data_IF_476312305186
#
_entry.id   IF_476312305186
#
_cell.length_a   1.000
_cell.length_b   1.000
_cell.length_c   1.000
_cell.angle_alpha   90.00
_cell.angle_beta   90.00
_cell.angle_gamma   90.00
#
_symmetry.space_group_name_H-M   'P 1'
#
loop_
_entity.id
_entity.type
_entity.pdbx_description
1 polymer ?
#
# COMPACT_ATOMS: atom_id res chain seq x y z
N UNK A 1 -0.03 22.26 53.31
CA UNK A 1 0.67 20.72 53.57
C UNK A 1 0.15 19.90 52.06
N UNK A 2 -1.22 19.45 52.07
CA UNK A 2 -1.60 18.65 51.02
C UNK A 2 -1.57 19.36 49.61
N UNK A 3 -1.57 20.82 49.57
CA UNK A 3 -2.35 21.81 48.09
C UNK A 3 -0.66 21.82 47.47
N UNK A 4 0.09 21.69 48.32
CA UNK A 4 1.74 22.27 47.91
C UNK A 4 1.67 20.71 47.58
N UNK A 5 2.00 19.43 47.76
CA UNK A 5 1.95 18.36 47.66
C UNK A 5 1.04 17.90 46.43
N UNK A 6 -0.02 18.21 46.05
CA UNK A 6 -0.92 18.38 44.52
C UNK A 6 -0.18 18.89 43.78
N UNK A 7 0.76 20.16 43.62
CA UNK A 7 1.28 20.36 42.69
C UNK A 7 2.79 20.09 42.94
N UNK A 8 3.35 19.61 43.67
CA UNK A 8 4.84 18.52 43.50
C UNK A 8 4.20 17.39 42.31
N UNK A 9 3.54 16.66 42.99
CA UNK A 9 2.52 15.77 42.53
C UNK A 9 2.37 15.51 40.36
N UNK A 10 1.29 16.82 40.53
CA UNK A 10 1.12 17.34 39.16
C UNK A 10 2.48 17.69 38.37
N UNK A 11 3.28 19.02 39.08
CA UNK A 11 4.40 19.17 38.07
C UNK A 11 5.13 18.00 37.70
N UNK A 12 5.74 17.07 38.62
CA UNK A 12 6.50 15.63 37.97
C UNK A 12 5.80 15.06 37.18
N UNK A 13 4.66 14.70 37.17
CA UNK A 13 4.15 13.68 36.40
C UNK A 13 3.67 14.17 35.39
N UNK A 14 2.85 15.47 35.52
CA UNK A 14 2.96 16.02 33.72
C UNK A 14 3.96 16.37 32.93
N UNK A 15 5.06 17.03 33.26
CA UNK A 15 6.09 17.16 32.88
C UNK A 15 6.58 16.02 32.15
N UNK A 16 7.09 15.06 32.68
CA UNK A 16 7.46 13.85 32.28
C UNK A 16 6.54 12.98 31.17
N UNK A 17 5.26 13.14 31.50
CA UNK A 17 4.11 12.71 30.66
C UNK A 17 4.35 13.67 29.09
N UNK A 18 4.19 14.90 29.19
CA UNK A 18 4.51 16.01 28.41
C UNK A 18 5.38 15.60 27.09
N UNK A 19 6.89 15.33 28.33
CA UNK A 19 8.19 14.67 27.39
C UNK A 19 8.12 13.72 26.45
N UNK A 20 7.28 12.33 27.40
CA UNK A 20 6.91 11.55 26.70
C UNK A 20 6.48 11.56 25.04
N UNK A 21 4.71 11.82 25.22
CA UNK A 21 4.16 12.77 24.30
C UNK A 21 5.11 13.39 23.33
N UNK A 22 5.72 14.40 23.90
CA UNK A 22 6.30 15.55 23.05
C UNK A 22 7.60 14.07 21.97
N UNK A 23 8.06 13.40 22.16
CA UNK A 23 9.12 12.46 21.66
C UNK A 23 8.26 11.47 20.33
N UNK A 24 6.81 11.09 21.21
CA UNK A 24 5.59 10.71 20.15
C UNK A 24 5.05 11.23 19.03
N UNK A 25 4.61 12.44 19.73
CA UNK A 25 4.32 13.10 18.22
C UNK A 25 5.93 13.68 17.07
N UNK A 26 6.81 13.48 17.90
CA UNK A 26 7.96 13.73 16.48
C UNK A 26 8.06 12.85 15.87
N UNK A 27 8.07 11.45 16.71
CA UNK A 27 8.26 10.76 15.99
C UNK A 27 7.52 9.97 14.80
N UNK A 28 5.69 10.04 15.40
CA UNK A 28 4.87 9.84 14.19
C UNK A 28 4.58 11.23 13.20
N UNK A 29 5.50 12.25 13.45
CA UNK A 29 5.78 13.37 12.20
C UNK A 29 6.42 12.93 11.28
N UNK A 30 7.30 12.43 11.52
CA UNK A 30 8.48 11.85 10.72
C UNK A 30 7.85 10.88 9.88
N UNK A 31 6.46 9.87 10.15
CA UNK A 31 6.19 8.80 9.47
C UNK A 31 5.52 9.72 8.45
N UNK A 32 4.67 10.38 8.41
CA UNK A 32 4.03 11.31 7.95
C UNK A 32 2.48 10.72 8.25
N UNK A 33 1.95 10.44 8.80
CA UNK A 33 0.68 10.34 9.33
C UNK A 33 -0.31 11.49 9.08
N UNK A 34 -1.36 10.88 8.97
CA UNK A 34 -3.01 12.24 8.87
C UNK A 34 -2.34 13.31 10.28
N UNK A 35 -2.88 14.58 9.06
CA UNK A 35 -2.27 15.86 9.33
C UNK A 35 -2.94 16.22 11.10
N UNK A 36 -4.50 15.70 10.53
CA UNK A 36 -5.17 15.74 11.74
C UNK A 36 -5.06 15.21 13.38
N UNK A 37 -4.53 13.13 12.99
CA UNK A 37 -4.11 12.56 14.57
C UNK A 37 -2.64 13.34 14.40
N UNK A 38 -2.04 13.93 14.10
CA UNK A 38 -0.90 14.37 14.29
C UNK A 38 -0.43 16.17 15.46
N UNK A 39 -1.83 16.33 14.70
CA UNK A 39 -2.38 18.16 15.34
C UNK A 39 -3.26 17.31 16.77
N UNK A 40 -3.37 16.20 17.21
CA UNK A 40 -3.92 16.17 18.34
C UNK A 40 -3.12 15.83 19.20
N UNK A 41 -2.18 14.52 19.19
CA UNK A 41 -1.19 14.49 19.85
C UNK A 41 -0.39 15.52 20.16
N UNK A 42 -0.22 16.74 19.19
CA UNK A 42 0.55 18.23 19.82
C UNK A 42 -0.50 19.04 20.84
N UNK A 43 -1.67 19.26 20.36
CA UNK A 43 -2.47 19.57 21.43
C UNK A 43 -2.75 18.85 22.82
N UNK A 44 -2.60 17.49 22.66
CA UNK A 44 -2.96 16.83 24.20
C UNK A 44 -1.78 17.15 24.76
N UNK A 45 -0.40 16.71 24.46
CA UNK A 45 0.89 17.07 24.63
C UNK A 45 1.18 18.52 25.52
N UNK A 46 0.50 19.52 24.61
CA UNK A 46 0.58 20.63 24.43
C UNK A 46 -0.38 20.82 26.47
N UNK A 47 -1.80 20.64 26.37
CA UNK A 47 -2.20 20.64 27.42
C UNK A 47 -2.03 19.76 28.88
N UNK A 48 -1.18 18.94 28.58
CA UNK A 48 -0.51 17.97 29.74
C UNK A 48 0.82 19.27 29.96
N UNK A 49 1.60 19.22 29.07
CA UNK A 49 2.49 20.39 29.59
C UNK A 49 2.05 21.81 30.58
N UNK A 50 0.81 22.54 30.08
CA UNK A 50 0.73 23.22 31.19
C UNK A 50 0.12 22.76 32.11
N UNK A 51 -0.49 21.87 32.14
CA UNK A 51 -0.74 21.49 33.59
C UNK A 51 0.70 21.16 34.68
N UNK A 52 1.62 20.50 33.95
CA UNK A 52 2.89 20.44 34.54
C UNK A 52 3.42 22.05 35.30
N UNK A 53 3.54 22.40 33.93
CA UNK A 53 4.06 24.17 33.96
C UNK A 53 3.54 24.94 34.99
N UNK A 54 2.19 25.26 35.04
CA UNK A 54 1.54 25.86 36.39
C UNK A 54 1.68 25.14 37.43
N UNK A 55 1.33 23.96 37.65
CA UNK A 55 1.97 23.47 38.87
C UNK A 55 3.26 23.74 39.40
N UNK A 56 4.26 23.93 38.71
CA UNK A 56 5.87 24.22 38.73
C UNK A 56 6.00 26.17 39.31
N UNK A 57 4.87 26.34 38.35
CA UNK A 57 5.10 28.25 38.70
C UNK A 57 4.12 28.27 40.05
N UNK A 58 3.57 27.46 40.39
CA UNK A 58 2.89 27.57 41.68
C UNK A 58 3.33 27.26 42.57
N UNK A 59 4.22 26.54 42.44
CA UNK A 59 5.19 26.04 43.85
C UNK A 59 6.75 26.99 43.74
N UNK A 60 7.01 27.71 43.12
CA UNK A 60 8.04 28.41 42.88
C UNK A 60 7.25 29.80 43.49
N UNK A 61 6.31 30.33 43.10
CA UNK A 61 5.97 31.65 43.86
C UNK A 61 5.30 31.24 44.92
N UNK A 62 4.59 30.11 45.28
CA UNK A 62 4.10 29.69 47.25
C UNK A 62 5.66 29.49 47.70
N UNK A 63 6.88 28.68 46.99
CA UNK A 63 7.56 28.47 48.40
C UNK A 63 9.07 29.21 47.93
N UNK A 64 9.27 29.38 47.17
CA UNK A 64 10.19 30.06 47.03
C UNK A 64 10.56 32.33 46.98
N UNK A 65 9.00 32.28 46.32
CA UNK A 65 9.20 33.69 46.88
C UNK A 65 8.07 34.40 47.76
N UNK A 66 7.74 33.54 48.61
CA UNK A 66 6.72 33.45 49.61
C UNK A 66 5.30 34.17 49.49
N UNK A 67 4.91 34.02 47.86
CA UNK A 67 3.51 34.73 47.67
C UNK A 67 2.25 34.30 48.18
N UNK A 68 1.42 34.14 49.07
CA UNK A 68 0.27 33.98 49.00
C UNK A 68 -0.55 33.06 48.14
N UNK A 69 -1.35 31.54 48.28
CA UNK A 69 -1.96 31.24 47.53
C UNK A 69 -3.08 32.05 46.88
N UNK A 70 -3.49 32.94 47.63
CA UNK A 70 -4.76 33.84 48.09
C UNK A 70 -4.85 34.78 47.08
N UNK A 71 -3.32 35.40 46.79
CA UNK A 71 -2.77 36.64 46.02
C UNK A 71 -3.40 36.40 44.50
N UNK A 72 -3.81 37.46 44.01
CA UNK A 72 -4.66 38.11 43.12
C UNK A 72 -3.60 37.54 41.92
N UNK A 73 -1.95 37.88 41.72
CA UNK A 73 -1.29 37.36 40.71
C UNK A 73 -1.36 35.54 40.58
N UNK A 74 -0.86 34.75 41.30
CA UNK A 74 -1.51 33.52 41.35
C UNK A 74 -2.58 32.90 41.12
N UNK A 75 -3.86 33.58 41.37
CA UNK A 75 -5.04 33.38 40.74
C UNK A 75 -5.05 33.69 39.39
N UNK A 76 -4.92 34.89 38.95
CA UNK A 76 -4.66 35.39 37.85
C UNK A 76 -4.14 34.09 36.59
N UNK A 77 -2.76 34.02 36.74
CA UNK A 77 -2.07 33.25 36.32
C UNK A 77 -2.76 31.61 36.19
N UNK A 78 -3.07 31.18 37.58
CA UNK A 78 -3.96 29.64 37.67
C UNK A 78 -5.11 29.88 36.48
N UNK A 79 -5.79 30.72 36.70
CA UNK A 79 -6.85 30.99 35.23
C UNK A 79 -6.80 30.66 34.11
N UNK A 80 -5.48 31.80 33.53
CA UNK A 80 -5.20 31.93 32.54
C UNK A 80 -4.44 30.12 32.11
N UNK A 81 -3.76 29.79 32.91
CA UNK A 81 -3.13 28.53 32.11
C UNK A 81 -4.12 27.21 32.19
N UNK A 82 -5.46 27.18 33.16
CA UNK A 82 -6.63 26.17 33.34
C UNK A 82 -7.52 26.71 31.89
N UNK A 83 -7.75 28.04 31.35
CA UNK A 83 -8.06 28.21 29.96
C UNK A 83 -7.47 27.87 28.86
N UNK A 84 -5.84 28.04 29.23
CA UNK A 84 -5.38 27.64 27.73
C UNK A 84 -5.10 26.08 28.10
N UNK A 85 -4.83 25.34 28.97
CA UNK A 85 -5.09 24.25 29.02
C UNK A 85 -6.43 23.43 28.18
N UNK A 86 -7.96 23.75 28.54
CA UNK A 86 -8.86 24.00 28.46
C UNK A 86 -9.07 24.27 26.94
N UNK A 87 -8.77 24.82 26.07
CA UNK A 87 -8.23 25.18 24.79
C UNK A 87 -7.48 24.16 24.07
N UNK A 88 -6.45 24.08 24.62
CA UNK A 88 -5.89 22.76 24.31
C UNK A 88 -6.62 21.24 24.68
N UNK A 89 -7.48 21.16 25.41
CA UNK A 89 -7.73 19.93 24.98
C UNK A 89 -9.03 19.83 24.21
N UNK A 90 -9.68 21.38 24.02
CA UNK A 90 -10.40 21.17 22.28
C UNK A 90 -10.23 21.08 21.50
N UNK A 91 -8.86 21.79 21.21
CA UNK A 91 -8.52 21.53 20.07
C UNK A 91 -7.59 19.94 19.59
N UNK A 92 -7.56 19.36 20.56
CA UNK A 92 -7.17 17.41 20.43
C UNK A 92 -8.29 16.91 20.09
N UNK A 93 -9.56 17.48 20.83
CA UNK A 93 -10.89 16.52 20.39
C UNK A 93 -11.32 15.47 18.70
N UNK A 94 -10.90 16.87 17.80
CA UNK A 94 -11.14 16.39 16.44
C UNK A 94 -10.63 15.38 16.45
N UNK A 95 -8.95 15.39 16.51
CA UNK A 95 -8.64 14.09 16.08
C UNK A 95 -8.64 12.79 16.80
N UNK A 96 -9.68 12.53 17.90
CA UNK A 96 -10.57 11.14 18.17
C UNK A 96 -11.26 10.86 17.17
N UNK A 97 -10.35 9.35 16.87
CA UNK A 97 -11.66 9.04 15.71
C UNK A 97 -11.99 7.63 16.31
N UNK A 98 -13.63 8.41 15.83
CA UNK A 98 -14.73 7.05 15.56
C UNK A 98 -16.01 7.74 14.58
N UNK A 99 -16.78 6.40 14.41
CA UNK A 99 -17.87 6.32 13.11
C UNK A 99 -19.10 7.45 13.39
N UNK A 100 -19.33 7.60 14.82
CA UNK A 100 -20.60 8.13 15.31
C UNK A 100 -20.57 10.11 15.08
N UNK A 101 -22.16 10.94 15.13
CA UNK A 101 -22.25 11.91 15.37
C UNK A 101 -21.38 12.81 15.76
N UNK A 102 -20.24 13.70 15.79
CA UNK A 102 -19.64 14.50 17.13
C UNK A 102 -20.17 14.86 17.26
N UNK A 103 -20.20 15.84 18.48
CA UNK A 103 -20.93 16.51 19.84
C UNK A 103 -20.48 17.75 18.78
N UNK A 104 -21.95 18.60 19.80
CA UNK A 104 -21.98 20.04 19.28
C UNK A 104 -20.26 20.93 19.12
N UNK A 105 -19.95 20.71 20.36
CA UNK A 105 -18.37 21.50 20.99
C UNK A 105 -17.62 21.07 19.72
N UNK A 106 -17.38 19.99 19.17
CA UNK A 106 -16.15 19.28 18.29
C UNK A 106 -16.64 19.98 17.04
N UNK A 107 -18.19 19.55 16.58
CA UNK A 107 -18.25 20.38 15.48
C UNK A 107 -18.12 21.82 15.20
N UNK A 108 -18.32 22.78 16.21
CA UNK A 108 -17.89 24.50 16.32
C UNK A 108 -16.31 23.93 16.16
N UNK A 109 -15.31 23.40 16.77
CA UNK A 109 -14.01 23.57 16.65
C UNK A 109 -13.45 23.26 15.55
N UNK A 110 -13.99 22.13 14.51
CA UNK A 110 -13.86 21.44 13.33
C UNK A 110 -14.24 22.42 11.92
N UNK A 111 -15.45 23.38 12.54
CA UNK A 111 -16.08 24.50 11.13
C UNK A 111 -14.60 25.12 10.99
N UNK A 112 -13.92 26.04 11.92
CA UNK A 112 -12.71 27.00 12.12
C UNK A 112 -11.35 26.19 11.31
N UNK A 113 -10.96 26.83 11.22
CA UNK A 113 -9.02 26.81 11.13
C UNK A 113 -8.53 26.79 13.01
N UNK A 114 -7.45 25.69 13.05
CA UNK A 114 -6.79 25.86 14.04
C UNK A 114 -6.71 27.54 14.80
N UNK A 115 -6.02 28.60 13.68
CA UNK A 115 -5.48 29.80 13.70
C UNK A 115 -6.62 30.66 14.20
N UNK A 116 -7.85 30.44 13.59
CA UNK A 116 -8.77 30.81 13.91
C UNK A 116 -9.94 30.61 14.70
N UNK A 117 -9.48 29.62 15.28
CA UNK A 117 -10.64 29.34 16.60
C UNK A 117 -9.77 29.52 17.67
N UNK A 118 -8.39 29.88 17.84
CA UNK A 118 -7.30 30.26 19.03
C UNK A 118 -7.86 31.91 19.14
N UNK A 119 -7.68 32.24 17.66
CA UNK A 119 -8.23 33.84 18.18
C UNK A 119 -9.41 34.30 18.32
N UNK A 120 -10.71 33.28 18.08
CA UNK A 120 -11.57 33.85 18.24
C UNK A 120 -12.21 33.42 20.13
N UNK A 121 -11.44 32.18 20.36
CA UNK A 121 -11.34 31.97 21.89
C UNK A 121 -10.60 32.87 22.85
N UNK A 122 -9.67 33.21 22.22
CA UNK A 122 -8.57 34.60 22.66
C UNK A 122 -8.99 35.99 23.11
N UNK A 123 -9.89 36.12 22.02
CA UNK A 123 -10.87 37.17 21.64
C UNK A 123 -11.95 37.00 23.17
N UNK A 124 -12.86 35.84 22.91
CA UNK A 124 -13.76 35.77 23.98
C UNK A 124 -13.26 35.55 25.59
N UNK A 125 -12.69 35.28 25.44
CA UNK A 125 -11.68 35.05 26.72
C UNK A 125 -10.98 36.45 27.39
N UNK A 126 -10.67 37.16 26.45
CA UNK A 126 -10.20 38.69 26.88
C UNK A 126 -11.26 39.52 26.99
N UNK A 127 -12.19 39.51 26.54
CA UNK A 127 -13.25 40.26 26.78
C UNK A 127 -13.89 39.84 28.01
N UNK A 128 -14.18 38.37 28.37
CA UNK A 128 -14.72 38.20 29.92
C UNK A 128 -13.45 38.10 30.81
N UNK A 129 -12.35 38.13 30.74
CA UNK A 129 -10.91 38.39 31.82
C UNK A 129 -11.22 40.11 31.65
N UNK A 130 -11.55 41.16 30.55
CA UNK A 130 -11.29 42.24 30.96
C UNK A 130 -12.64 42.72 32.41
N UNK A 131 -14.22 42.00 31.95
CA UNK A 131 -14.75 42.16 32.84
C UNK A 131 -14.84 41.99 33.88
N UNK A 132 -14.19 40.71 34.34
CA UNK A 132 -13.51 40.51 35.48
C UNK A 132 -12.81 41.31 36.35
N UNK A 133 -11.47 41.66 35.41
CA UNK A 133 -10.64 42.23 36.04
C UNK A 133 -11.17 43.49 36.44
N UNK A 134 -11.79 44.59 35.75
CA UNK A 134 -12.36 46.39 36.28
C UNK A 134 -13.06 45.42 37.12
N UNK A 135 -14.39 44.29 37.57
CA UNK A 135 -15.40 44.44 38.34
C UNK A 135 -14.15 43.68 39.86
N UNK A 136 -13.12 43.17 39.53
CA UNK A 136 -12.51 42.61 40.85
C UNK A 136 -11.64 44.02 41.54
N UNK A 137 -11.16 44.83 40.29
CA UNK A 137 -10.05 46.29 40.92
C UNK A 137 -11.40 47.22 41.42
N UNK A 138 -12.55 47.20 40.79
CA UNK A 138 -13.41 47.95 41.53
C UNK A 138 -14.45 47.69 43.04
N UNK A 139 -14.06 46.72 43.67
CA UNK A 139 -14.79 46.09 44.73
C UNK A 139 -13.92 45.38 45.19
N UNK A 140 -13.70 45.64 46.44
CA UNK A 140 -12.61 45.61 47.26
C UNK A 140 -13.27 43.90 48.16
N UNK A 141 -14.45 44.27 48.46
CA UNK A 141 -14.81 43.14 49.19
C UNK A 141 -15.30 41.45 48.22
N UNK A 142 -15.15 41.37 47.09
CA UNK A 142 -15.10 40.32 46.48
C UNK A 142 -13.75 39.46 46.76
N UNK A 143 -14.27 38.70 47.29
CA UNK A 143 -13.46 37.22 47.60
C UNK A 143 -12.72 37.12 46.07
N UNK A 144 -11.42 37.26 46.30
CA UNK A 144 -10.48 36.72 45.61
C UNK A 144 -10.64 34.82 45.08
N UNK A 145 -11.68 33.89 45.20
CA UNK A 145 -12.01 33.10 44.84
C UNK A 145 -12.76 33.07 43.55
N UNK A 146 -13.93 34.33 43.48
CA UNK A 146 -14.56 34.28 42.86
C UNK A 146 -14.06 35.06 41.34
N UNK A 147 -12.74 35.07 41.14
CA UNK A 147 -11.83 35.00 39.81
C UNK A 147 -11.79 33.41 38.82
N UNK A 148 -12.00 32.72 39.72
CA UNK A 148 -11.87 31.16 39.54
C UNK A 148 -13.33 30.82 38.67
N UNK A 149 -14.24 31.85 39.03
CA UNK A 149 -15.69 31.85 38.20
C UNK A 149 -15.75 31.62 37.23
N UNK A 150 -14.95 32.02 35.88
CA UNK A 150 -14.71 31.94 34.64
C UNK A 150 -14.58 30.73 34.26
N UNK A 151 -13.67 30.50 35.04
CA UNK A 151 -12.95 28.54 34.43
C UNK A 151 -14.31 28.24 33.99
N UNK A 152 -15.25 27.64 35.63
CA UNK A 152 -16.12 26.77 35.73
C UNK A 152 -16.90 26.51 34.71
N UNK A 153 -17.59 27.06 33.75
CA UNK A 153 -18.54 26.82 32.45
C UNK A 153 -17.61 25.78 31.77
N UNK A 154 -16.63 26.70 31.12
CA UNK A 154 -15.47 26.12 30.08
C UNK A 154 -14.79 25.08 30.75
N UNK A 155 -14.44 24.51 31.70
CA UNK A 155 -14.42 23.69 32.11
C UNK A 155 -15.23 22.58 32.43
N UNK A 156 -16.64 22.60 32.44
CA UNK A 156 -17.51 22.09 32.57
C UNK A 156 -18.00 21.63 31.09
N UNK A 157 -17.98 22.32 30.07
CA UNK A 157 -18.16 22.10 28.33
C UNK A 157 -17.28 21.77 28.00
N UNK A 158 -15.83 21.88 28.46
CA UNK A 158 -14.60 20.67 28.30
C UNK A 158 -14.89 19.03 28.36
N UNK A 159 -15.50 19.33 30.21
CA UNK A 159 -15.16 17.68 30.62
C UNK A 159 -16.87 17.16 29.49
N UNK A 160 -17.48 17.74 29.65
CA UNK A 160 -18.87 17.15 28.74
C UNK A 160 -18.63 16.71 26.95
N UNK A 161 -17.47 17.37 26.63
CA UNK A 161 -17.20 17.32 25.33
C UNK A 161 -16.27 16.27 25.48
N UNK A 162 -15.15 15.64 26.59
CA UNK A 162 -14.43 14.68 26.74
C UNK A 162 -15.30 13.51 27.30
N UNK A 163 -15.76 13.57 27.99
CA UNK A 163 -17.24 12.20 28.02
C UNK A 163 -17.30 11.53 26.67
N UNK A 164 -18.01 12.39 25.92
CA UNK A 164 -18.96 12.08 24.63
C UNK A 164 -18.04 11.52 23.96
N UNK A 165 -17.07 12.32 23.59
CA UNK A 165 -16.09 11.79 22.35
C UNK A 165 -15.30 10.52 22.97
N UNK A 166 -14.38 10.64 24.12
CA UNK A 166 -13.55 9.38 24.47
C UNK A 166 -14.39 7.74 25.01
N UNK A 167 -16.31 8.31 24.98
CA UNK A 167 -17.08 7.03 25.13
C UNK A 167 -17.33 6.88 24.08
N UNK A 168 -17.77 7.61 22.81
CA UNK A 168 -18.12 7.11 21.49
C UNK A 168 -16.65 6.74 21.30
N UNK A 169 -15.39 6.92 21.13
CA UNK A 169 -14.53 6.48 20.53
C UNK A 169 -14.25 4.89 21.06
N UNK A 170 -14.26 4.97 22.31
CA UNK A 170 -14.09 3.62 23.32
C UNK A 170 -14.82 2.65 22.70
N UNK A 171 -16.13 2.93 22.98
CA UNK A 171 -17.53 2.30 22.46
C UNK A 171 -17.34 1.76 20.60
N UNK A 172 -16.83 2.38 20.10
CA UNK A 172 -16.68 2.21 18.35
C UNK A 172 -15.31 1.30 18.46
N UNK A 173 -14.60 0.61 19.71
CA UNK A 173 -13.32 0.16 19.29
C UNK A 173 -13.46 -1.03 20.30
N UNK A 174 -15.14 -1.30 20.74
CA UNK A 174 -15.60 -2.45 21.21
C UNK A 174 -14.99 -2.87 22.62
N UNK A 175 -14.46 -1.65 22.98
CA UNK A 175 -13.62 -1.59 24.85
C UNK A 175 -14.63 -0.82 25.75
N UNK A 176 -16.03 -1.15 25.78
CA UNK A 176 -17.12 -0.76 25.93
C UNK A 176 -16.49 -0.40 27.96
N UNK A 177 -15.90 -1.51 28.17
CA UNK A 177 -15.53 -1.26 29.49
C UNK A 177 -14.67 -0.01 29.90
N UNK A 178 -14.21 0.87 29.21
CA UNK A 178 -13.76 2.23 29.24
C UNK A 178 -14.58 3.32 29.02
N UNK A 179 -16.07 3.04 28.69
CA UNK A 179 -16.72 4.28 29.01
C UNK A 179 -16.91 4.19 30.93
N UNK A 180 -16.73 3.64 31.38
CA UNK A 180 -16.73 3.67 33.33
C UNK A 180 -15.59 4.75 33.41
N UNK A 181 -14.22 4.49 33.36
CA UNK A 181 -13.36 5.29 33.45
C UNK A 181 -13.90 6.71 32.62
N UNK A 182 -14.52 6.94 31.41
CA UNK A 182 -14.80 8.14 30.88
C UNK A 182 -15.67 8.74 31.76
N UNK A 183 -16.87 8.31 32.41
CA UNK A 183 -17.68 8.86 33.27
C UNK A 183 -16.75 9.30 34.89
N UNK A 184 -16.42 8.30 35.22
CA UNK A 184 -15.34 8.78 36.06
C UNK A 184 -14.37 9.73 36.52
N UNK A 185 -13.62 9.99 34.98
CA UNK A 185 -13.36 11.23 34.41
C UNK A 185 -14.14 12.72 34.80
N UNK A 186 -15.34 12.34 34.10
CA UNK A 186 -16.15 13.77 34.02
C UNK A 186 -16.63 13.84 35.76
N UNK A 187 -16.84 12.84 36.37
CA UNK A 187 -16.95 13.28 37.70
C UNK A 187 -16.39 13.78 38.72
N UNK A 188 -14.83 13.13 38.38
CA UNK A 188 -14.00 13.77 39.64
C UNK A 188 -13.79 15.33 38.52
N UNK A 189 -13.22 15.36 37.68
CA UNK A 189 -13.80 16.86 37.26
C UNK A 189 -14.56 17.52 37.76
N UNK A 190 -15.83 17.62 37.89
CA UNK A 190 -16.87 18.00 38.76
C UNK A 190 -16.76 18.29 40.17
N UNK A 191 -16.28 17.32 40.67
CA UNK A 191 -15.96 17.40 41.95
C UNK A 191 -14.55 18.11 42.05
N UNK A 192 -13.11 18.15 41.55
CA UNK A 192 -12.39 19.23 41.88
C UNK A 192 -12.63 20.60 41.18
N UNK A 193 -13.86 20.75 40.23
CA UNK A 193 -14.36 21.84 39.80
C UNK A 193 -14.80 22.85 41.19
N UNK A 194 -15.95 22.12 41.09
CA UNK A 194 -16.92 22.75 42.65
C UNK A 194 -16.17 22.46 44.22
N UNK A 195 -14.76 22.11 44.10
CA UNK A 195 -13.81 21.99 45.66
C UNK A 195 -13.19 23.35 45.39
N UNK A 196 -13.08 24.10 44.27
CA UNK A 196 -12.05 25.40 44.23
C UNK A 196 -12.81 26.56 44.81
N UNK A 197 -14.57 26.46 44.53
CA UNK A 197 -15.63 27.61 44.90
C UNK A 197 -15.92 27.37 46.12
N UNK A 198 -16.26 26.11 46.88
CA UNK A 198 -16.38 26.63 47.62
C UNK A 198 -15.46 26.83 48.60
N UNK A 199 -15.93 28.73 49.57
CA UNK A 199 -15.27 28.45 50.49
C UNK A 199 -14.65 27.95 51.68
N UNK A 200 -13.45 27.64 51.93
CA UNK A 200 -13.16 26.89 53.04
C UNK A 200 -14.25 26.53 54.33
N UNK A 201 -14.69 28.45 54.56
CA UNK A 201 -15.36 28.58 55.77
C UNK A 201 -16.68 28.18 55.76
N UNK A 202 -17.45 28.24 55.08
CA UNK A 202 -18.29 27.78 54.71
C UNK A 202 -18.58 26.27 55.19
N UNK A 203 -17.81 25.37 54.79
CA UNK A 203 -17.92 23.94 54.61
C UNK A 203 -17.61 23.62 55.98
N UNK A 204 -16.77 24.19 57.42
CA UNK A 204 -16.52 24.19 58.67
C UNK A 204 -18.26 23.53 59.29
N UNK A 205 -18.86 23.91 58.57
CA UNK A 205 -20.70 23.44 59.91
C UNK A 205 -21.12 21.95 59.27
N UNK A 206 -20.51 21.04 58.41
CA UNK A 206 -21.50 20.27 57.80
C UNK A 206 -19.99 19.23 57.26
N UNK A 207 -18.66 19.44 57.11
CA UNK A 207 -17.15 18.20 56.69
C UNK A 207 -16.33 18.67 57.34
N UNK A 208 -15.72 18.14 57.82
CA UNK A 208 -13.76 18.44 58.67
C UNK A 208 -13.52 19.04 57.37
N UNK A 209 -12.58 20.04 58.11
CA UNK A 209 -11.53 20.61 57.09
C UNK A 209 -10.25 19.72 56.39
N UNK A 210 -10.15 19.00 56.89
CA UNK A 210 -8.82 17.72 56.34
C UNK A 210 -9.79 17.07 55.63
N UNK A 211 -10.59 16.79 55.72
CA UNK A 211 -11.48 15.60 55.03
C UNK A 211 -11.50 16.75 53.42
N UNK A 212 -12.23 18.08 53.72
CA UNK A 212 -12.63 18.86 52.28
C UNK A 212 -11.38 19.24 51.73
N UNK A 213 -10.13 19.45 51.99
CA UNK A 213 -8.89 19.40 51.52
C UNK A 213 -8.65 18.58 50.75
N UNK A 214 -7.96 17.06 51.72
CA UNK A 214 -7.57 16.01 51.18
C UNK A 214 -8.31 15.29 49.78
N UNK A 215 -10.10 15.18 49.90
CA UNK A 215 -10.87 15.24 48.81
C UNK A 215 -10.58 15.91 47.74
N UNK A 216 -10.66 17.04 47.81
CA UNK A 216 -9.73 17.71 46.57
C UNK A 216 -8.78 17.71 46.17
N UNK A 217 -7.54 17.39 47.00
CA UNK A 217 -6.74 16.95 46.30
C UNK A 217 -6.51 15.95 45.42
N UNK A 218 -7.06 14.49 45.83
CA UNK A 218 -7.44 13.54 45.60
C UNK A 218 -8.26 13.62 44.24
N UNK A 219 -9.44 14.60 44.39
CA UNK A 219 -10.12 14.40 43.15
C UNK A 219 -8.86 15.57 41.56
N UNK A 220 -8.25 16.28 42.17
CA UNK A 220 -7.53 17.26 41.59
C UNK A 220 -6.27 16.18 41.31
N UNK A 221 -5.93 15.50 41.40
CA UNK A 221 -4.91 14.49 40.88
C UNK A 221 -5.49 13.35 40.38
N UNK A 222 -6.43 12.66 41.03
CA UNK A 222 -6.92 11.46 40.11
C UNK A 222 -7.83 11.77 38.76
N UNK A 223 -7.76 12.99 38.63
CA UNK A 223 -8.48 13.43 37.51
C UNK A 223 -7.46 13.38 36.05
N UNK A 224 -6.74 14.25 36.69
CA UNK A 224 -5.08 14.41 35.72
C UNK A 224 -4.84 12.68 35.45
N UNK A 225 -4.70 12.13 36.17
CA UNK A 225 -3.54 10.51 35.78
C UNK A 225 -4.72 10.19 34.92
N UNK A 226 -5.99 9.56 35.46
CA UNK A 226 -6.94 9.06 34.39
C UNK A 226 -7.25 10.14 33.14
N UNK A 227 -7.17 11.10 32.85
CA UNK A 227 -7.43 11.57 31.86
C UNK A 227 -6.16 11.26 31.02
N UNK A 228 -4.65 11.21 31.16
CA UNK A 228 -3.59 10.60 30.81
C UNK A 228 -3.84 9.29 30.51
N UNK A 229 -3.96 8.38 31.39
CA UNK A 229 -4.01 7.04 30.89
C UNK A 229 -5.09 6.90 30.04
N UNK A 230 -6.05 7.25 30.27
CA UNK A 230 -7.61 7.17 29.28
C UNK A 230 -6.30 7.74 27.44
N UNK A 231 -5.89 8.65 27.42
CA UNK A 231 -5.67 9.07 26.36
C UNK A 231 -4.63 7.95 25.92
N UNK A 232 -3.71 8.02 26.85
CA UNK A 232 -2.54 7.28 26.52
C UNK A 232 -2.97 5.83 26.19
N UNK A 233 -4.15 5.33 26.63
CA UNK A 233 -4.33 3.70 25.81
C UNK A 233 -5.20 3.94 24.61
N UNK A 234 -6.05 5.34 24.42
CA UNK A 234 -6.75 5.79 22.93
C UNK A 234 -5.60 5.99 21.84
N UNK A 235 -4.18 6.53 22.07
CA UNK A 235 -3.51 6.52 21.46
C UNK A 235 -2.77 5.36 21.00
N UNK A 236 -2.55 4.37 21.50
CA UNK A 236 -1.77 2.98 21.77
C UNK A 236 -3.14 2.46 21.02
N UNK A 237 -4.47 2.30 21.47
CA UNK A 237 -5.40 1.69 20.76
C UNK A 237 -5.54 2.14 19.05
N UNK A 238 -5.09 3.62 18.61
CA UNK A 238 -5.65 3.84 17.22
C UNK A 238 -4.01 3.12 16.83
N UNK A 239 -2.96 3.41 17.44
CA UNK A 239 -1.65 3.18 16.57
C UNK A 239 -2.03 1.33 16.16
N UNK A 240 -2.63 0.25 16.71
CA UNK A 240 -2.89 -0.83 16.80
C UNK A 240 -3.58 -1.06 15.74
N UNK A 241 -4.84 0.03 15.72
CA UNK A 241 -5.85 0.11 14.63
C UNK A 241 -5.46 -0.07 13.05
N UNK A 242 -4.49 1.35 13.43
CA UNK A 242 -4.26 1.49 11.96
C UNK A 242 -2.87 0.98 11.36
N UNK A 243 -2.28 0.09 12.42
CA UNK A 243 -1.23 -1.11 12.14
C UNK A 243 -2.01 -2.49 11.59
N UNK A 244 -3.38 -2.87 12.36
CA UNK A 244 -3.81 -3.60 11.21
C UNK A 244 -4.78 -3.33 9.91
N UNK A 245 -4.87 -2.35 10.13
CA UNK A 245 -5.80 -1.46 8.67
C UNK A 245 -4.76 -1.80 7.60
N UNK A 246 -3.86 -1.20 7.76
CA UNK A 246 -2.16 -1.32 6.66
C UNK A 246 -2.28 -2.59 6.43
N UNK A 247 -2.03 -3.74 7.25
CA UNK A 247 -1.89 -5.01 6.70
C UNK A 247 -2.74 -5.83 6.49
N UNK A 248 -4.33 -4.98 6.19
CA UNK A 248 -5.34 -5.70 5.72
C UNK A 248 -4.86 -5.55 4.38
N UNK A 249 -4.87 -4.08 4.06
CA UNK A 249 -4.59 -3.22 2.85
C UNK A 249 -3.40 -4.48 1.99
N UNK A 250 -2.41 -4.29 2.88
CA UNK A 250 -1.27 -5.03 1.88
C UNK A 250 -1.64 -6.68 1.74
N UNK A 251 -2.85 -7.55 2.60
CA UNK A 251 -3.28 -8.64 2.03
C UNK A 251 -3.87 -8.37 1.21
N UNK A 252 -4.89 -7.57 1.07
CA UNK A 252 -5.79 -7.53 -0.18
C UNK A 252 -5.42 -7.24 -1.47
N UNK A 253 -4.13 -6.24 -1.73
CA UNK A 253 -3.21 -6.19 -2.56
C UNK A 253 -2.74 -7.38 -3.23
N UNK A 254 -2.04 -8.05 -1.74
CA UNK A 254 -1.39 -9.42 -2.41
C UNK A 254 -2.35 -10.59 -2.71
N UNK A 255 -3.41 -10.47 -2.53
CA UNK A 255 -4.61 -11.62 -2.96
C UNK A 255 -4.69 -11.37 -4.32
N UNK A 256 -5.53 -10.21 -4.52
CA UNK A 256 -5.30 -9.48 -6.03
C UNK A 256 -4.06 -9.93 -7.21
N UNK A 257 -2.93 -9.44 -6.57
CA UNK A 257 -1.97 -10.19 -7.28
C UNK A 257 -1.75 -11.49 -7.65
N UNK A 258 -1.82 -12.41 -6.34
CA UNK A 258 -2.35 -13.95 -6.46
C UNK A 258 -2.78 -14.45 -7.56
N UNK A 259 -3.87 -13.78 -7.80
CA UNK A 259 -5.36 -14.29 -8.02
C UNK A 259 -4.58 -14.12 -10.07
N UNK A 260 -4.34 -12.48 -10.04
CA UNK A 260 -4.13 -12.18 -11.59
C UNK A 260 -3.00 -13.21 -11.70
N UNK A 261 -1.77 -13.74 -10.86
CA UNK A 261 -0.84 -14.12 -11.31
C UNK A 261 -1.59 -15.89 -11.66
N UNK A 262 -2.19 -16.34 -10.79
CA UNK A 262 -3.25 -17.80 -11.24
C UNK A 262 -3.48 -17.56 -12.40
N UNK A 263 -4.71 -16.53 -13.30
CA UNK A 263 -4.93 -16.32 -14.14
C UNK A 263 -4.00 -16.21 -15.03
N UNK A 264 -2.86 -15.56 -15.63
CA UNK A 264 -1.79 -15.94 -16.10
C UNK A 264 -1.34 -17.00 -15.88
N UNK A 265 -0.89 -17.64 -15.52
CA UNK A 265 -0.30 -18.98 -15.23
C UNK A 265 -1.37 -20.31 -15.84
N UNK A 266 -3.08 -19.69 -15.71
CA UNK A 266 -4.32 -20.70 -16.54
C UNK A 266 -3.87 -20.82 -18.22
N UNK A 267 -4.00 -19.50 -18.19
CA UNK A 267 -3.67 -18.76 -19.73
C UNK A 267 -2.24 -19.72 -20.73
N UNK A 268 -1.08 -19.50 -19.73
CA UNK A 268 0.44 -20.21 -20.38
C UNK A 268 -0.04 -21.53 -20.70
N UNK A 269 -0.43 -22.21 -19.54
CA UNK A 269 -0.89 -23.65 -19.70
C UNK A 269 -1.86 -23.65 -20.66
N UNK A 270 -2.54 -23.65 -21.10
CA UNK A 270 -3.73 -23.59 -22.02
C UNK A 270 -3.10 -23.24 -23.23
N UNK A 271 -1.97 -21.99 -23.48
CA UNK A 271 -1.13 -22.13 -24.85
C UNK A 271 -0.07 -22.80 -25.07
N UNK A 272 0.23 -23.28 -23.92
CA UNK A 272 1.38 -24.66 -24.27
C UNK A 272 0.34 -26.12 -24.92
N UNK A 273 -0.65 -26.10 -24.25
CA UNK A 273 -1.63 -27.43 -24.79
C UNK A 273 -1.78 -27.08 -26.03
N UNK A 274 -2.01 -26.28 -26.51
CA UNK A 274 -2.28 -25.89 -28.29
C UNK A 274 -1.05 -25.93 -28.98
N UNK A 275 0.20 -25.53 -28.00
CA UNK A 275 1.31 -25.34 -29.07
C UNK A 275 1.82 -26.97 -28.67
N UNK A 276 1.49 -27.64 -27.95
CA UNK A 276 1.62 -29.29 -28.44
C UNK A 276 1.22 -29.60 -29.03
N UNK A 277 -0.23 -29.86 -29.25
CA UNK A 277 -0.98 -30.13 -30.20
C UNK A 277 -0.52 -29.75 -31.50
N UNK A 278 -0.30 -28.10 -31.99
CA UNK A 278 0.18 -27.75 -33.40
C UNK A 278 1.48 -28.37 -33.70
N UNK A 279 2.91 -28.79 -32.77
CA UNK A 279 3.65 -29.56 -32.73
C UNK A 279 3.58 -30.94 -33.41
N UNK A 280 2.41 -31.52 -32.73
CA UNK A 280 2.29 -33.05 -32.72
C UNK A 280 1.52 -33.28 -34.28
N UNK A 281 0.82 -32.33 -34.47
CA UNK A 281 0.49 -32.34 -35.85
C UNK A 281 0.78 -31.70 -36.72
N UNK A 282 1.69 -31.14 -36.80
CA UNK A 282 2.80 -30.75 -38.14
C UNK A 282 3.48 -31.67 -38.03
N UNK A 283 4.23 -32.93 -37.02
CA UNK A 283 5.18 -33.48 -36.93
C UNK A 283 4.56 -35.11 -37.94
N UNK A 284 3.16 -34.67 -37.58
CA UNK A 284 2.18 -35.87 -38.49
C UNK A 284 2.33 -35.44 -39.87
N UNK A 285 1.92 -34.55 -40.78
CA UNK A 285 2.51 -33.64 -41.65
C UNK A 285 3.60 -33.74 -42.31
N UNK A 286 4.55 -33.68 -41.58
CA UNK A 286 6.04 -33.86 -42.22
C UNK A 286 6.05 -35.22 -42.33
N UNK A 287 5.79 -36.23 -41.21
CA UNK A 287 6.04 -37.51 -41.66
C UNK A 287 5.04 -38.41 -43.13
N UNK A 288 3.83 -37.80 -43.04
CA UNK A 288 3.11 -38.05 -44.44
C UNK A 288 3.66 -37.48 -45.80
N UNK A 289 4.34 -36.32 -45.62
CA UNK A 289 4.79 -35.47 -46.59
C UNK A 289 6.36 -36.29 -47.20
N UNK A 290 7.03 -37.28 -46.11
CA UNK A 290 7.93 -37.60 -46.33
C UNK A 290 8.00 -38.86 -47.31
N UNK A 291 6.55 -39.78 -46.51
CA UNK A 291 6.23 -40.98 -47.54
C UNK A 291 5.73 -40.44 -48.90
N UNK A 292 5.25 -39.80 -48.89
CA UNK A 292 4.98 -39.03 -50.29
C UNK A 292 5.83 -38.99 -51.27
N UNK A 293 6.73 -37.77 -50.74
CA UNK A 293 8.03 -37.36 -51.53
C UNK A 293 8.69 -38.60 -51.50
N UNK A 294 8.63 -39.99 -50.67
CA UNK A 294 9.74 -41.18 -51.09
C UNK A 294 8.73 -41.89 -52.30
N UNK A 295 7.36 -42.61 -52.07
CA UNK A 295 6.62 -42.73 -53.17
C UNK A 295 6.75 -41.69 -54.80
N UNK A 296 7.13 -40.61 -54.97
CA UNK A 296 7.02 -40.26 -55.63
C UNK A 296 8.29 -40.30 -56.60
N UNK A 297 9.66 -40.17 -55.54
CA UNK A 297 10.78 -40.41 -56.00
C UNK A 297 10.95 -41.94 -56.84
N UNK A 298 10.04 -42.95 -55.94
CA UNK A 298 10.21 -44.53 -56.85
C UNK A 298 9.41 -44.30 -57.75
N UNK A 299 8.17 -42.80 -57.74
CA UNK A 299 7.65 -43.98 -59.63
C UNK A 299 8.07 -42.87 -60.43
N UNK A 300 9.20 -42.16 -60.13
CA UNK A 300 10.11 -41.45 -60.94
C UNK A 300 11.43 -42.26 -61.23
N UNK A 301 11.77 -43.26 -60.97
CA UNK A 301 13.09 -43.98 -61.76
C UNK A 301 12.72 -44.79 -62.49
N UNK A 302 13.44 -44.32 -63.79
CA UNK A 302 13.08 -44.65 -65.09
C UNK A 302 13.88 -45.78 -65.38
N UNK A 303 13.04 -46.94 -65.31
CA UNK A 303 14.27 -48.17 -65.61
C UNK A 303 13.91 -48.53 -66.86
N UNK A 304 14.66 -48.01 -67.35
CA UNK A 304 15.53 -48.43 -68.83
C UNK A 304 15.32 -49.99 -69.01
N UNK A 305 15.18 -50.71 -70.21
CA UNK A 305 15.18 -51.97 -70.38
C UNK A 305 16.95 -52.18 -70.72
N UNK A 306 17.33 -53.25 -70.73
CA UNK A 306 18.97 -53.89 -71.09
C UNK A 306 19.47 -53.62 -72.44
N UNK A 307 18.52 -53.55 -73.12
CA UNK A 307 18.76 -53.63 -74.95
C UNK A 307 18.61 -52.13 -75.01
N UNK A 308 17.55 -51.31 -74.25
CA UNK A 308 17.96 -49.95 -74.43
C UNK A 308 18.81 -49.19 -73.93
N UNK A 309 19.63 -49.50 -72.63
CA UNK A 309 20.76 -49.47 -72.02
C UNK A 309 22.06 -49.59 -72.82
N UNK A 310 21.97 -50.92 -73.79
CA UNK A 310 22.64 -51.37 -74.82
C UNK A 310 22.69 -49.96 -76.13
N UNK A 311 21.64 -49.80 -76.28
CA UNK A 311 21.46 -48.74 -77.29
C UNK A 311 22.08 -47.23 -77.29
N UNK A 312 21.56 -47.00 -75.73
CA UNK A 312 22.17 -45.70 -75.13
C UNK A 312 23.53 -45.77 -75.30
N UNK A 313 24.22 -46.75 -74.54
CA UNK A 313 25.58 -46.88 -74.75
C UNK A 313 26.66 -46.46 -75.78
N UNK A 314 25.65 -47.41 -76.72
CA UNK A 314 26.27 -47.19 -78.27
C UNK A 314 26.43 -46.12 -78.59
N UNK A 315 25.16 -45.10 -78.70
CA UNK A 315 24.75 -44.06 -79.04
C UNK A 315 25.68 -42.92 -77.94
N UNK A 316 25.91 -43.08 -77.01
CA UNK A 316 27.09 -42.24 -76.01
C UNK A 316 28.37 -42.53 -76.53
N UNK A 317 28.76 -43.63 -77.07
CA UNK A 317 30.06 -43.95 -76.91
C UNK A 317 31.17 -43.71 -78.65
N UNK A 318 29.44 -43.69 -79.38
CA UNK A 318 29.87 -43.23 -80.45
C UNK A 318 29.07 -42.18 -81.51
N UNK A 319 28.25 -41.85 -80.88
CA UNK A 319 26.70 -40.89 -81.33
C UNK A 319 27.52 -39.68 -81.99
N UNK A 320 28.68 -39.13 -81.59
CA UNK A 320 29.19 -37.78 -82.01
C UNK A 320 30.17 -37.73 -83.46
N UNK A 321 30.67 -38.98 -83.34
CA UNK A 321 31.42 -39.42 -84.89
C UNK A 321 30.44 -40.18 -85.71
N UNK A 322 29.33 -40.81 -85.25
CA UNK A 322 28.60 -42.08 -86.30
C UNK A 322 27.65 -41.58 -86.47
N UNK A 323 27.00 -41.66 -87.34
CA UNK A 323 25.53 -41.76 -87.93
C UNK A 323 24.73 -42.83 -87.16
N UNK A 324 23.04 -42.76 -87.26
CA UNK A 324 22.42 -43.81 -86.84
C UNK A 324 22.54 -45.01 -87.46
N UNK A 325 23.00 -45.20 -88.62
CA UNK A 325 22.88 -46.05 -89.89
C UNK A 325 24.29 -46.72 -89.36
N UNK A 326 25.55 -46.49 -89.07
CA UNK A 326 26.93 -46.79 -89.06
C UNK A 326 26.57 -47.50 -88.06
N UNK A 327 25.65 -46.84 -86.90
CA UNK A 327 25.33 -47.48 -84.87
C UNK A 327 24.61 -48.90 -84.89
N UNK A 328 23.64 -48.30 -86.04
CA UNK A 328 22.87 -49.82 -86.36
C UNK A 328 23.41 -50.71 -86.97
N UNK A 329 24.82 -50.41 -88.19
CA UNK A 329 25.22 -51.55 -88.82
C UNK A 329 26.61 -52.40 -87.51
N UNK A 330 26.79 -51.43 -86.91
CA UNK A 330 27.82 -51.76 -85.79
C UNK A 330 27.16 -52.26 -85.06
N UNK A 331 26.39 -52.28 -84.13
CA UNK A 331 25.08 -53.43 -83.51
C UNK A 331 24.91 -54.22 -84.20
N UNK A 332 24.58 -55.02 -85.48
CA UNK A 332 23.72 -56.10 -86.11
C UNK A 332 22.64 -55.40 -86.02
N UNK A 333 21.73 -54.28 -86.13
CA UNK A 333 20.74 -54.19 -86.04
C UNK A 333 20.03 -53.60 -87.47
N UNK A 334 18.77 -53.46 -87.68
CA UNK A 334 18.02 -52.70 -88.26
C UNK A 334 18.15 -51.63 -88.41
N UNK A 335 18.48 -50.46 -89.22
CA UNK A 335 18.11 -49.36 -88.98
C UNK A 335 17.00 -48.74 -88.51
N UNK A 336 16.03 -49.35 -88.82
CA UNK A 336 14.50 -49.11 -88.08
C UNK A 336 14.81 -49.68 -86.93
N UNK A 337 14.92 -50.63 -86.54
CA UNK A 337 15.22 -50.92 -85.32
C UNK A 337 15.85 -50.48 -84.47
N UNK A 338 16.87 -49.71 -84.86
CA UNK A 338 17.70 -48.59 -83.78
C UNK A 338 17.20 -47.53 -83.43
N UNK A 339 16.23 -46.93 -84.78
CA UNK A 339 15.33 -45.59 -84.69
C UNK A 339 14.31 -45.53 -83.69
N UNK A 340 13.54 -47.19 -83.94
CA UNK A 340 12.63 -47.31 -83.40
C UNK A 340 13.31 -47.70 -81.13
N UNK A 341 13.92 -48.23 -81.18
CA UNK A 341 14.57 -47.93 -79.63
C UNK A 341 15.12 -46.92 -79.23
N UNK A 342 15.42 -45.61 -80.49
CA UNK A 342 15.54 -44.48 -79.76
C UNK A 342 14.06 -43.66 -79.33
N UNK A 343 13.29 -43.84 -80.59
CA UNK A 343 12.38 -43.25 -80.03
C UNK A 343 11.35 -43.60 -79.09
N UNK A 344 11.31 -45.31 -78.31
CA UNK A 344 11.07 -45.28 -77.54
C UNK A 344 11.54 -44.74 -76.14
N UNK A 345 13.01 -45.27 -76.44
CA UNK A 345 14.18 -43.98 -75.21
C UNK A 345 13.59 -42.53 -74.83
N UNK A 346 13.62 -41.87 -75.95
CA UNK A 346 13.19 -40.77 -76.36
C UNK A 346 11.55 -40.36 -75.35
N UNK A 347 10.78 -41.20 -75.67
CA UNK A 347 9.55 -41.18 -74.70
C UNK A 347 9.40 -41.44 -73.56
N UNK A 348 10.21 -42.26 -72.97
CA UNK A 348 10.52 -42.65 -71.93
C UNK A 348 10.88 -41.43 -71.00
N UNK A 349 12.21 -40.96 -71.68
CA UNK A 349 13.19 -39.75 -71.04
C UNK A 349 12.37 -38.34 -71.01
N UNK A 350 11.32 -38.38 -71.75
CA UNK A 350 10.38 -37.64 -72.37
C UNK A 350 11.20 -36.29 -72.95
N UNK A 351 12.40 -36.47 -74.11
CA UNK A 351 13.11 -35.86 -75.16
C UNK A 351 12.51 -35.32 -76.52
N UNK A 352 12.08 -34.13 -76.35
CA UNK A 352 11.63 -33.74 -77.23
C UNK A 352 12.14 -32.63 -78.20
N UNK A 353 12.31 -32.28 -79.43
CA UNK A 353 13.03 -31.18 -80.20
C UNK A 353 14.39 -31.90 -81.43
N UNK A 354 14.78 -31.08 -82.04
CA UNK A 354 15.81 -31.49 -82.89
C UNK A 354 16.94 -31.41 -82.59
N UNK A 355 17.45 -31.43 -81.09
CA UNK A 355 18.57 -31.61 -80.73
C UNK A 355 18.49 -33.40 -79.88
N UNK A 356 17.37 -33.61 -79.96
CA UNK A 356 17.41 -34.85 -79.04
C UNK A 356 18.30 -36.36 -79.60
N UNK A 357 19.16 -35.99 -80.59
CA UNK A 357 20.37 -36.43 -80.72
C UNK A 357 21.27 -36.54 -79.55
N UNK A 358 21.57 -35.31 -79.11
CA UNK A 358 23.18 -34.43 -77.82
C UNK A 358 22.32 -35.12 -77.04
N UNK A 359 21.14 -34.54 -76.67
CA UNK A 359 20.54 -34.78 -75.29
C UNK A 359 20.62 -36.49 -74.63
N UNK A 360 20.10 -37.50 -75.69
CA UNK A 360 20.31 -38.85 -75.22
C UNK A 360 22.10 -39.38 -75.20
N UNK A 361 22.86 -38.37 -75.97
CA UNK A 361 24.42 -37.99 -75.40
C UNK A 361 24.49 -37.96 -74.30
N UNK A 362 24.40 -36.98 -73.74
CA UNK A 362 24.49 -36.41 -72.58
C UNK A 362 23.94 -37.07 -71.49
N UNK A 363 22.48 -37.89 -71.85
CA UNK A 363 22.28 -38.78 -70.37
C UNK A 363 22.85 -39.86 -70.50
N UNK A 364 23.04 -40.59 -71.61
CA UNK A 364 24.25 -41.74 -71.58
C UNK A 364 25.10 -41.37 -70.75
N UNK A 365 25.84 -40.71 -70.76
CA UNK A 365 27.21 -40.41 -70.33
C UNK A 365 27.19 -39.58 -68.90
N UNK A 366 26.06 -39.27 -68.56
CA UNK A 366 25.73 -38.86 -66.61
C UNK A 366 25.19 -39.96 -66.24
N UNK A 367 24.67 -41.08 -66.84
CA UNK A 367 24.13 -42.02 -65.86
C UNK A 367 24.80 -43.56 -66.15
N UNK A 368 26.21 -43.39 -66.64
CA UNK A 368 27.16 -44.26 -67.02
C UNK A 368 26.46 -45.20 -67.60
N UNK A 369 26.32 -44.93 -68.84
CA UNK A 369 25.70 -46.37 -69.57
C UNK A 369 26.74 -46.77 -70.41
N UNK A 370 27.86 -45.92 -70.70
CA UNK A 370 28.70 -46.56 -71.50
C UNK A 370 28.90 -47.80 -71.09
N UNK A 371 29.16 -48.32 -70.21
CA UNK A 371 29.41 -49.82 -69.15
C UNK A 371 28.60 -50.43 -70.24
N UNK A 372 27.75 -50.61 -70.48
CA UNK A 372 26.67 -51.31 -71.82
C UNK A 372 26.70 -50.93 -72.88
N UNK A 373 27.91 -50.58 -73.56
CA UNK A 373 28.32 -49.99 -74.51
C UNK A 373 29.09 -51.51 -75.50
N UNK A 374 28.59 -52.14 -76.31
CA UNK A 374 28.66 -53.21 -77.17
C UNK A 374 29.84 -53.32 -78.40
N UNK A 375 29.74 -51.46 -79.07
CA UNK A 375 30.94 -51.32 -79.27
C UNK A 375 31.95 -50.69 -78.90
N UNK A 376 33.04 -51.45 -79.25
CA UNK A 376 34.66 -50.60 -78.51
C UNK A 376 35.34 -49.80 -79.52
N UNK A 377 34.54 -48.42 -78.84
CA UNK A 377 35.05 -47.46 -79.82
C UNK A 377 37.06 -47.35 -79.49
N UNK A 378 37.51 -47.92 -80.18
CA UNK A 378 39.26 -47.84 -80.35
C UNK A 378 39.55 -46.23 -80.70
N UNK A 379 39.44 -45.54 -79.87
CA UNK A 379 40.18 -44.37 -79.70
C UNK A 379 40.06 -43.61 -78.29
N UNK A 380 40.74 -43.87 -76.91
CA UNK A 380 40.38 -43.33 -75.91
C UNK A 380 41.07 -41.37 -75.99
N UNK A 381 40.10 -40.69 -76.26
CA UNK A 381 40.30 -39.45 -75.43
C UNK A 381 38.67 -38.95 -75.40
#
# INVERSE_FOLDING_TARGET
>A
MYVTLEYYVTAIVCLITAFVIHRIYYKEKIKNQSSIAISGIKWFGFAIFLWGLGALINVILVQLIDIETTNKIVIYLGVFISLTNSLSILLSLPSIEHQKERNIVVRLVQRFSEKEFVTLFSGVLAMIAFVFIVTSYSNTEISNNFIWLIDIPISLIVAFALLNELSKAFANRAMKFMVVPCFLLFVLIVIAVTHRIIPQDKVLGYIDQEFWSLLGVIAGVSFKFLFILLFSILLYSWKFLSEKELKQTELEVLLEEKQLLLKQQEKLVVANESHLDTITTLQKRLKESEVKINVLEESTRIALSDRQKEVLGNLGACGASKSYTEIAEAMNISLDGFQTHIYQIKKVLKISGADGKEQLIAFAKANELLKYASIQNKNTD
#
